data_IF_347906351057
#
_entry.id   IF_347906351057
#
_cell.length_a   1.000
_cell.length_b   1.000
_cell.length_c   1.000
_cell.angle_alpha   90.00
_cell.angle_beta   90.00
_cell.angle_gamma   90.00
#
_symmetry.space_group_name_H-M   'P 1'
#
loop_
_entity.id
_entity.type
_entity.pdbx_description
1 polymer ?
#
# COMPACT_ATOMS: atom_id res chain seq x y z
N UNK A 1 51.49 -50.11 9.93
CA UNK A 1 50.95 -49.18 10.48
C UNK A 1 49.50 -49.67 9.82
N UNK A 2 48.65 -50.31 11.61
CA UNK A 2 47.55 -50.88 11.75
C UNK A 2 46.13 -50.53 10.83
N UNK A 3 45.56 -51.51 10.04
CA UNK A 3 44.24 -51.10 9.51
C UNK A 3 43.22 -50.87 9.86
N UNK A 4 43.20 -50.99 11.78
CA UNK A 4 42.09 -50.56 12.79
C UNK A 4 42.25 -48.94 12.43
N UNK A 5 43.67 -48.26 12.62
CA UNK A 5 43.79 -46.80 12.88
C UNK A 5 43.20 -46.10 11.37
N UNK A 6 43.24 -46.59 10.32
CA UNK A 6 42.56 -46.15 9.00
C UNK A 6 41.02 -46.05 8.85
N UNK A 7 40.60 -47.01 9.56
CA UNK A 7 38.73 -47.49 9.70
C UNK A 7 38.46 -46.48 10.91
N UNK A 8 39.28 -45.66 11.66
CA UNK A 8 38.86 -45.12 13.14
C UNK A 8 38.86 -43.35 12.10
N UNK A 9 39.64 -43.13 11.70
CA UNK A 9 39.97 -41.85 10.60
C UNK A 9 38.75 -41.50 9.78
N UNK A 10 38.32 -42.97 8.75
CA UNK A 10 36.96 -42.77 7.94
C UNK A 10 35.37 -42.55 8.72
N UNK A 11 35.75 -43.09 9.90
CA UNK A 11 34.40 -43.17 10.61
C UNK A 11 34.27 -41.64 11.18
N UNK A 12 35.57 -40.62 11.76
CA UNK A 12 35.07 -39.59 11.95
C UNK A 12 34.60 -38.73 11.24
N UNK A 13 35.54 -39.10 9.94
CA UNK A 13 34.84 -37.96 8.81
C UNK A 13 33.96 -37.77 8.25
N UNK A 14 33.09 -39.07 8.59
CA UNK A 14 31.71 -39.18 7.90
C UNK A 14 30.78 -38.61 9.19
N UNK A 15 31.00 -38.69 10.53
CA UNK A 15 30.55 -37.97 11.54
C UNK A 15 30.49 -36.72 11.09
N UNK A 16 31.53 -36.01 11.05
CA UNK A 16 31.78 -34.84 10.72
C UNK A 16 31.06 -34.11 9.62
N UNK A 17 31.54 -34.82 8.50
CA UNK A 17 30.35 -34.62 7.41
C UNK A 17 28.64 -34.38 7.78
N UNK A 18 28.46 -35.65 8.32
CA UNK A 18 26.92 -35.83 8.78
C UNK A 18 26.48 -34.58 9.64
N UNK A 19 27.01 -34.13 10.87
CA UNK A 19 27.11 -33.21 11.55
C UNK A 19 27.01 -31.60 11.04
N UNK A 20 27.86 -31.69 9.59
CA UNK A 20 27.69 -30.12 8.90
C UNK A 20 26.79 -30.51 7.96
N UNK A 21 26.13 -31.48 7.45
CA UNK A 21 25.36 -31.26 6.67
C UNK A 21 24.09 -30.75 7.44
N UNK A 22 23.99 -31.68 8.53
CA UNK A 22 22.52 -31.74 9.34
C UNK A 22 22.33 -30.03 10.15
N UNK A 23 23.96 -29.58 10.37
CA UNK A 23 23.98 -28.03 10.83
C UNK A 23 23.22 -27.34 9.61
N UNK A 24 24.11 -27.25 8.82
CA UNK A 24 23.48 -26.28 6.98
C UNK A 24 21.75 -26.63 6.61
N UNK A 25 21.18 -27.71 7.09
CA UNK A 25 19.51 -28.09 6.74
C UNK A 25 19.05 -27.41 7.88
N UNK A 26 19.55 -27.17 9.10
CA UNK A 26 18.67 -26.84 10.52
C UNK A 26 18.33 -25.19 10.08
N UNK A 27 19.86 -24.56 9.65
CA UNK A 27 20.20 -22.65 9.80
C UNK A 27 19.41 -22.59 8.30
N UNK A 28 19.43 -23.72 7.11
CA UNK A 28 18.65 -23.51 6.24
C UNK A 28 17.06 -23.77 6.21
N UNK A 29 16.20 -24.48 7.30
CA UNK A 29 15.03 -24.38 7.72
C UNK A 29 15.11 -23.43 8.44
N UNK A 30 15.55 -23.08 9.34
CA UNK A 30 15.43 -21.80 10.28
C UNK A 30 15.42 -20.36 9.69
N UNK A 31 15.80 -20.15 8.22
CA UNK A 31 15.77 -19.45 7.51
C UNK A 31 14.57 -19.01 6.46
N UNK A 32 14.22 -20.08 6.20
CA UNK A 32 12.93 -20.29 5.60
C UNK A 32 11.62 -19.90 6.42
N UNK A 33 11.79 -20.48 7.63
CA UNK A 33 10.59 -20.12 8.60
C UNK A 33 10.37 -18.61 8.56
N UNK A 34 11.51 -17.80 8.81
CA UNK A 34 11.21 -16.15 8.82
C UNK A 34 10.60 -15.63 7.90
N UNK A 35 10.00 -16.05 6.72
CA UNK A 35 9.33 -15.19 5.51
C UNK A 35 7.83 -14.97 6.23
N UNK A 36 7.80 -13.90 7.13
CA UNK A 36 6.65 -13.59 7.57
C UNK A 36 5.67 -13.20 6.21
N UNK A 37 4.73 -13.67 5.64
CA UNK A 37 3.66 -13.62 4.72
C UNK A 37 3.43 -11.97 4.58
N UNK A 38 3.84 -11.21 3.64
CA UNK A 38 3.66 -9.93 3.64
C UNK A 38 1.85 -9.84 3.25
N UNK A 39 1.09 -10.16 4.14
CA UNK A 39 -0.41 -9.89 4.01
C UNK A 39 -0.75 -8.40 3.10
N UNK A 40 -1.49 -8.29 2.38
CA UNK A 40 -1.94 -7.26 1.42
C UNK A 40 -3.35 -6.73 3.04
N UNK A 41 -3.06 -4.95 3.09
CA UNK A 41 -3.86 -5.03 4.40
C UNK A 41 -5.08 -4.76 3.53
N UNK A 42 -6.50 -5.64 3.57
CA UNK A 42 -7.61 -5.34 3.07
C UNK A 42 -8.41 -4.20 3.80
N UNK A 43 -8.11 -3.93 4.86
CA UNK A 43 -8.46 -2.49 5.63
C UNK A 43 -8.43 -1.35 5.63
N UNK A 44 -7.06 -1.27 4.55
CA UNK A 44 -6.40 -0.12 3.88
C UNK A 44 -5.76 0.44 4.67
N UNK A 45 -4.77 1.22 4.24
CA UNK A 45 -3.53 2.08 5.10
C UNK A 45 -3.25 3.47 4.86
N UNK A 46 -3.06 3.94 5.66
CA UNK A 46 -2.80 5.44 5.60
C UNK A 46 -1.32 5.96 5.42
N UNK A 47 -0.77 6.90 5.26
CA UNK A 47 -0.03 6.90 4.81
C UNK A 47 0.88 6.81 3.43
N UNK A 48 0.50 6.34 2.32
CA UNK A 48 0.34 6.29 1.63
C UNK A 48 0.10 7.34 0.20
N UNK A 49 -0.41 8.26 0.45
CA UNK A 49 -0.73 9.63 -0.25
C UNK A 49 0.42 10.04 -1.14
N UNK A 50 1.65 10.18 -0.66
CA UNK A 50 2.76 10.72 -1.06
C UNK A 50 3.88 9.75 -1.92
N UNK A 51 3.74 8.88 -0.84
CA UNK A 51 5.47 7.76 -1.64
C UNK A 51 4.22 6.45 -2.40
N UNK A 52 3.25 6.22 -2.28
CA UNK A 52 2.02 5.13 -3.03
C UNK A 52 2.17 3.73 -2.41
N UNK A 53 2.22 2.46 -3.18
CA UNK A 53 1.89 1.64 -2.41
C UNK A 53 2.80 0.54 -2.64
N UNK A 54 3.93 1.56 -3.01
CA UNK A 54 5.14 0.30 -3.75
C UNK A 54 5.72 -0.53 -2.33
N UNK A 55 5.65 -0.31 -0.96
CA UNK A 55 5.85 -1.14 0.19
C UNK A 55 5.59 -2.39 -0.14
N UNK A 56 4.15 -2.96 -0.64
CA UNK A 56 3.71 -3.85 -0.32
C UNK A 56 3.07 -4.01 -2.34
N UNK A 57 2.71 -3.47 -3.07
CA UNK A 57 2.23 -3.69 -3.84
C UNK A 57 3.15 -3.62 -5.28
N UNK A 58 4.49 -3.78 -4.96
CA UNK A 58 5.21 -3.58 -6.35
C UNK A 58 5.21 -2.39 -7.11
N UNK A 59 6.47 -2.26 -7.92
CA UNK A 59 6.18 -0.91 -8.84
C UNK A 59 5.43 0.02 -9.08
N UNK A 60 5.03 1.39 -9.56
CA UNK A 60 3.92 2.33 -9.64
C UNK A 60 3.59 1.39 -11.41
N UNK A 61 2.24 1.58 -11.66
CA UNK A 61 2.04 1.50 -13.35
C UNK A 61 0.97 2.48 -13.42
N UNK A 62 1.66 2.97 -14.88
CA UNK A 62 0.78 3.67 -15.43
C UNK A 62 -0.59 3.26 -16.15
N UNK A 63 -0.93 1.93 -16.58
CA UNK A 63 -2.37 1.16 -16.30
C UNK A 63 -3.56 1.50 -15.11
N UNK A 64 -2.75 1.97 -14.30
CA UNK A 64 -3.83 2.53 -13.03
C UNK A 64 -4.13 4.30 -13.21
N UNK A 65 -4.65 4.44 -13.43
CA UNK A 65 -4.95 6.29 -13.02
C UNK A 65 -5.85 6.30 -12.35
N UNK A 66 -5.43 7.46 -10.92
CA UNK A 66 -6.07 8.42 -9.96
C UNK A 66 -6.26 9.61 -10.64
N UNK A 67 -7.31 10.11 -10.39
CA UNK A 67 -7.73 11.46 -10.63
C UNK A 67 -8.90 11.91 -10.13
N UNK A 68 -9.02 13.11 -10.09
CA UNK A 68 -9.98 14.20 -8.86
C UNK A 68 -11.27 14.00 -10.50
N UNK A 69 -12.53 13.97 -10.03
CA UNK A 69 -13.60 13.52 -11.01
C UNK A 69 -13.80 15.33 -11.48
N UNK A 70 -13.34 16.23 -10.26
CA UNK A 70 -13.77 17.67 -10.47
C UNK A 70 -12.44 18.39 -11.30
N UNK A 71 -11.45 17.66 -11.82
CA UNK A 71 -10.40 18.15 -12.23
C UNK A 71 -9.49 18.59 -11.87
N UNK A 72 -8.28 19.50 -12.16
CA UNK A 72 -7.10 19.27 -11.50
C UNK A 72 -7.21 20.30 -10.53
N UNK A 73 -7.92 21.39 -10.30
CA UNK A 73 -7.50 22.06 -9.96
C UNK A 73 -7.05 23.80 -10.43
N UNK A 74 -6.74 24.78 -9.40
CA UNK A 74 -6.80 24.95 -8.26
C UNK A 74 -8.33 25.44 -7.63
N UNK A 75 -8.32 25.24 -6.76
CA UNK A 75 -9.92 25.52 -6.19
C UNK A 75 -9.13 26.11 -5.01
N UNK A 76 -10.22 27.48 -4.34
CA UNK A 76 -10.60 28.14 -3.85
C UNK A 76 -11.50 28.31 -2.67
N UNK A 77 -11.06 28.12 -1.84
CA UNK A 77 -12.57 27.91 -0.73
C UNK A 77 -11.54 28.67 0.35
N UNK A 78 -13.25 29.43 0.91
CA UNK A 78 -12.58 30.31 2.61
C UNK A 78 -12.33 29.35 3.38
N UNK A 79 -12.16 29.82 4.68
CA UNK A 79 -11.65 29.01 6.13
C UNK A 79 -13.05 28.59 6.46
N UNK A 80 -13.60 27.57 7.19
CA UNK A 80 -14.33 26.63 7.60
C UNK A 80 -15.36 26.40 6.16
N UNK A 81 -14.61 26.74 4.81
CA UNK A 81 -15.85 26.65 3.79
C UNK A 81 -15.60 25.42 3.38
N UNK A 82 -16.63 24.14 3.05
CA UNK A 82 -16.88 22.69 2.56
C UNK A 82 -16.94 22.22 1.13
N UNK A 83 -16.34 21.42 0.53
CA UNK A 83 -16.13 21.26 -0.86
C UNK A 83 -16.40 19.91 -0.42
N UNK A 84 -17.56 19.30 -1.54
CA UNK A 84 -17.12 17.76 -2.27
C UNK A 84 -16.52 17.50 -3.30
N UNK A 85 -15.50 16.20 -3.45
CA UNK A 85 -14.31 15.77 -4.28
C UNK A 85 -14.60 14.82 -4.15
N UNK A 86 -14.49 13.39 -5.44
CA UNK A 86 -14.63 12.61 -6.19
C UNK A 86 -13.29 12.43 -6.17
N UNK A 87 -12.43 11.36 -5.42
CA UNK A 87 -11.06 10.70 -6.61
C UNK A 87 -11.43 9.39 -7.07
N UNK A 88 -10.90 9.21 -8.30
CA UNK A 88 -11.43 7.90 -8.62
C UNK A 88 -10.10 6.98 -9.00
N UNK A 89 -9.94 6.16 -8.68
CA UNK A 89 -9.19 5.07 -9.44
C UNK A 89 -9.47 3.89 -10.48
N UNK A 90 -8.92 4.23 -11.72
CA UNK A 90 -9.78 3.41 -13.20
C UNK A 90 -7.93 2.39 -13.54
N UNK A 91 -8.67 1.23 -13.46
CA UNK A 91 -7.72 0.40 -14.60
C UNK A 91 -9.08 -0.31 -15.35
N UNK A 92 -8.05 -1.09 -16.30
CA UNK A 92 -9.49 -1.50 -17.56
C UNK A 92 -9.92 -3.10 -17.25
N UNK A 93 -9.31 -3.91 -16.35
CA UNK A 93 -9.30 -4.84 -16.18
C UNK A 93 -9.47 -5.73 -14.84
N UNK A 94 -8.89 -4.63 -13.50
CA UNK A 94 -8.94 -5.33 -12.25
C UNK A 94 -10.09 -4.85 -11.70
N UNK A 95 -10.86 -6.19 -11.05
CA UNK A 95 -11.96 -6.30 -10.13
C UNK A 95 -12.48 -5.23 -9.70
N UNK A 96 -11.36 -4.96 -8.57
CA UNK A 96 -11.12 -3.95 -7.33
C UNK A 96 -10.59 -2.58 -7.14
N UNK A 97 -10.57 -1.94 -6.35
CA UNK A 97 -9.73 -0.75 -5.81
C UNK A 97 -9.35 -0.43 -4.30
N UNK A 98 -8.26 0.19 -4.28
CA UNK A 98 -8.26 0.56 -2.65
C UNK A 98 -7.83 1.79 -3.08
N UNK A 99 -7.52 2.86 -2.00
CA UNK A 99 -7.34 4.34 -1.88
C UNK A 99 -6.32 4.98 -0.74
N UNK A 100 -5.74 5.90 -0.44
CA UNK A 100 -5.10 6.41 0.56
C UNK A 100 -5.44 8.24 -0.21
N UNK A 101 -6.05 8.86 0.81
CA UNK A 101 -6.42 10.41 0.44
C UNK A 101 -5.65 11.01 1.58
N UNK A 102 -5.09 12.26 1.14
CA UNK A 102 -4.67 13.19 2.24
C UNK A 102 -4.44 14.25 1.66
N UNK A 103 -5.32 15.75 2.58
CA UNK A 103 -5.00 17.20 2.28
C UNK A 103 -4.20 17.15 3.61
N UNK A 104 -2.73 17.65 2.85
CA UNK A 104 -1.76 18.46 3.90
C UNK A 104 -1.44 19.83 3.24
N UNK A 105 -0.68 20.25 4.73
CA UNK A 105 -0.29 21.79 4.45
C UNK A 105 1.01 22.08 4.03
N UNK A 106 1.49 23.04 4.12
CA UNK A 106 2.77 23.44 3.90
C UNK A 106 4.09 22.51 4.19
N UNK A 107 3.64 22.49 5.70
CA UNK A 107 4.33 21.54 6.28
C UNK A 107 4.26 20.15 6.09
N UNK A 108 3.51 19.57 4.99
CA UNK A 108 3.39 18.31 5.28
C UNK A 108 2.42 17.98 6.23
N UNK A 109 1.78 18.31 7.15
CA UNK A 109 0.70 17.94 8.15
C UNK A 109 -0.75 17.91 7.56
N UNK A 110 -1.30 16.69 8.22
CA UNK A 110 -3.00 16.42 7.66
C UNK A 110 -3.29 17.78 8.24
N UNK A 111 -4.37 18.26 7.19
CA UNK A 111 -5.01 19.86 7.21
C UNK A 111 -6.75 19.23 7.32
N UNK A 112 -7.59 19.92 7.79
CA UNK A 112 -8.91 20.59 7.19
C UNK A 112 -9.60 18.96 8.30
N UNK A 113 -10.91 18.67 7.86
CA UNK A 113 -11.87 17.84 8.13
C UNK A 113 -12.18 17.32 6.99
N UNK A 114 -12.63 15.40 7.25
CA UNK A 114 -13.56 14.76 6.54
C UNK A 114 -14.68 14.36 6.84
N UNK A 115 -15.99 14.77 6.06
CA UNK A 115 -17.31 14.34 6.43
C UNK A 115 -17.87 13.22 4.93
N UNK A 116 -19.32 12.96 5.10
CA UNK A 116 -20.23 12.32 3.56
C UNK A 116 -19.26 11.55 3.25
N UNK A 117 -18.65 10.51 4.08
CA UNK A 117 -17.71 9.48 2.98
C UNK A 117 -18.68 8.36 2.44
N UNK A 118 -17.79 7.83 1.14
CA UNK A 118 -18.76 6.80 0.63
C UNK A 118 -17.28 6.00 -0.05
N UNK A 119 -17.72 4.72 -0.15
CA UNK A 119 -16.17 4.10 -0.15
C UNK A 119 -14.93 4.19 0.58
N UNK A 120 -14.65 5.06 1.46
CA UNK A 120 -13.54 5.35 2.23
C UNK A 120 -14.23 5.60 3.69
N UNK A 121 -13.16 5.67 4.88
CA UNK A 121 -13.41 5.64 6.37
C UNK A 121 -12.29 6.42 6.45
N UNK A 122 -12.35 7.62 7.58
CA UNK A 122 -11.28 8.45 8.15
C UNK A 122 -10.25 7.36 8.96
N UNK A 123 -8.81 7.59 9.12
CA UNK A 123 -7.98 7.88 9.66
C UNK A 123 -6.78 8.38 9.81
N UNK A 124 -6.82 8.99 11.12
CA UNK A 124 -5.73 9.63 11.07
C UNK A 124 -5.63 11.13 10.62
N UNK A 125 -6.91 11.64 10.54
CA UNK A 125 -7.77 12.54 9.08
C UNK A 125 -6.67 12.25 8.02
N UNK A 126 -6.84 11.29 7.50
CA UNK A 126 -6.51 10.34 6.31
C UNK A 126 -7.94 10.03 5.90
N UNK A 127 -7.64 9.55 4.53
CA UNK A 127 -9.16 8.61 3.95
C UNK A 127 -8.36 7.51 3.74
N UNK A 128 -9.38 6.24 3.62
CA UNK A 128 -8.63 5.03 3.41
C UNK A 128 -9.89 4.09 3.13
N UNK A 129 -10.00 3.34 2.21
CA UNK A 129 -10.72 2.07 2.07
C UNK A 129 -10.99 1.48 3.52
N UNK A 130 -12.31 0.56 3.89
CA UNK A 130 -12.32 -0.27 5.24
C UNK A 130 -12.21 -1.78 4.01
N UNK A 131 -12.29 -1.66 3.07
CA UNK A 131 -12.12 -2.94 2.23
C UNK A 131 -12.14 -2.82 1.16
N UNK A 132 -11.29 -3.23 -0.13
CA UNK A 132 -11.37 -3.20 -1.33
C UNK A 132 -12.84 -3.34 -2.57
N UNK A 133 -13.13 -1.90 -3.00
CA UNK A 133 -14.17 -1.74 -3.20
C UNK A 133 -14.50 -2.04 -5.01
N UNK A 134 -15.53 -2.92 -5.10
CA UNK A 134 -15.95 -3.41 -6.59
C UNK A 134 -15.60 -1.89 -7.58
N UNK A 135 -14.38 -2.49 -8.71
CA UNK A 135 -14.87 -1.37 -9.71
C UNK A 135 -15.96 -1.59 -10.87
N UNK A 136 -16.66 -0.45 -11.22
CA UNK A 136 -17.72 -0.48 -12.10
C UNK A 136 -17.32 0.14 -13.09
N UNK A 137 -17.56 -0.54 -14.75
CA UNK A 137 -17.14 0.28 -15.97
C UNK A 137 -15.82 0.61 -16.11
N UNK A 138 -14.59 -0.27 -14.90
CA UNK A 138 -13.41 0.25 -14.99
C UNK A 138 -13.15 1.14 -14.03
N UNK A 139 -13.82 1.57 -13.18
CA UNK A 139 -13.62 2.83 -12.29
C UNK A 139 -14.56 2.41 -10.74
N UNK A 140 -13.98 3.35 -9.63
CA UNK A 140 -14.04 2.68 -8.19
C UNK A 140 -14.07 4.82 -7.90
N UNK A 141 -15.47 4.92 -7.59
CA UNK A 141 -15.44 6.81 -6.47
C UNK A 141 -15.46 6.12 -5.51
N UNK A 142 -14.69 7.18 -4.45
CA UNK A 142 -14.05 7.49 -3.47
C UNK A 142 -14.78 9.27 -3.04
N UNK A 143 -15.76 9.16 -2.69
CA UNK A 143 -16.49 10.30 -2.31
C UNK A 143 -16.64 11.05 -0.86
N UNK A 144 -16.15 12.36 -0.71
CA UNK A 144 -15.76 12.79 0.63
C UNK A 144 -16.33 14.39 0.31
N UNK A 145 -16.35 14.58 1.51
CA UNK A 145 -16.70 16.18 2.13
C UNK A 145 -15.11 16.78 2.65
N UNK A 146 -14.61 18.03 2.21
CA UNK A 146 -13.50 18.62 2.88
C UNK A 146 -14.01 19.74 3.45
N UNK A 147 -13.62 20.04 4.81
CA UNK A 147 -13.87 21.12 4.62
C UNK A 147 -12.28 21.86 5.45
N UNK A 148 -12.31 23.01 5.34
CA UNK A 148 -10.90 23.80 4.88
C UNK A 148 -10.86 24.71 6.36
N UNK A 149 -9.76 24.54 6.96
CA UNK A 149 -8.93 24.57 8.15
C UNK A 149 -9.63 26.43 8.35
N UNK A 150 -9.50 26.89 9.49
CA UNK A 150 -9.69 28.27 9.86
C UNK A 150 -8.17 28.91 9.49
N UNK A 151 -7.14 28.30 9.60
CA UNK A 151 -6.03 28.89 9.19
C UNK A 151 -5.64 29.07 7.28
N UNK A 152 -5.67 30.57 7.09
CA UNK A 152 -5.22 30.44 6.01
C UNK A 152 -4.30 29.94 5.14
N UNK A 153 -4.30 29.46 4.12
CA UNK A 153 -2.99 29.00 3.41
C UNK A 153 -3.26 28.06 2.30
N UNK A 154 -2.11 27.47 1.86
CA UNK A 154 -1.95 26.24 1.08
C UNK A 154 -2.25 24.98 1.29
N UNK A 155 -3.04 24.49 0.84
CA UNK A 155 -3.29 23.09 0.91
C UNK A 155 -3.26 22.19 0.14
N UNK A 156 -2.55 21.23 -0.10
CA UNK A 156 -2.29 20.13 -1.29
C UNK A 156 -3.26 18.78 -1.18
N UNK A 157 -4.14 18.42 -1.97
CA UNK A 157 -4.72 17.09 -1.77
C UNK A 157 -3.80 16.34 -2.73
N UNK A 158 -3.40 14.96 -2.33
CA UNK A 158 -3.07 13.81 -2.55
C UNK A 158 -3.68 12.54 -2.47
N UNK A 159 -3.52 11.60 -3.46
CA UNK A 159 -4.26 10.15 -3.35
C UNK A 159 -3.11 9.20 -3.71
N UNK A 160 -3.10 8.02 -3.67
CA UNK A 160 -2.66 7.23 -4.05
C UNK A 160 -3.61 5.62 -4.24
N UNK A 161 -3.76 5.25 -5.59
CA UNK A 161 -4.74 4.22 -5.70
C UNK A 161 -4.39 3.27 -5.93
N UNK A 162 -5.11 2.31 -5.65
CA UNK A 162 -4.64 0.17 -6.17
C UNK A 162 -5.43 -0.19 -6.82
N UNK A 163 -5.38 -0.52 -8.19
CA UNK A 163 -6.69 -1.33 -9.05
C UNK A 163 -5.79 -3.06 -8.43
N UNK A 164 -6.85 -3.66 -7.87
CA UNK A 164 -6.30 -5.31 -7.21
C UNK A 164 -7.48 -6.37 -7.81
N UNK A 165 -6.56 -7.05 -8.16
CA UNK A 165 -6.88 -8.48 -8.71
C UNK A 165 -7.51 -9.34 -7.55
N UNK A 166 -7.96 -8.92 -6.43
CA UNK A 166 -8.81 -9.55 -5.98
C UNK A 166 -8.07 -11.12 -5.46
N UNK A 167 -7.17 -11.79 -5.64
CA UNK A 167 -6.46 -12.74 -5.16
C UNK A 167 -6.21 -12.83 -3.54
N UNK A 168 -6.14 -12.05 -2.78
CA UNK A 168 -6.05 -11.89 -0.71
C UNK A 168 -4.39 -11.61 -1.00
N UNK A 169 -3.70 -11.17 -1.95
CA UNK A 169 -2.02 -11.34 -2.02
C UNK A 169 -1.98 -9.87 -2.08
N UNK A 170 -0.70 -9.57 -2.30
CA UNK A 170 0.15 -7.94 -3.52
C UNK A 170 0.53 -8.10 -4.38
N UNK A 171 0.82 -9.07 -5.08
CA UNK A 171 1.22 -9.86 -6.20
C UNK A 171 0.23 -9.83 -7.13
N UNK A 172 0.32 -8.86 -8.51
CA UNK A 172 -0.25 -8.77 -9.72
C UNK A 172 -1.53 -7.58 -9.49
N UNK A 173 -1.22 -6.47 -8.50
CA UNK A 173 -1.87 -5.50 -8.01
C UNK A 173 -1.00 -4.35 -9.22
N UNK A 174 -1.85 -3.39 -9.12
CA UNK A 174 -1.42 -2.07 -9.67
C UNK A 174 -1.89 -0.90 -9.73
N UNK A 175 -0.93 -0.47 -8.93
CA UNK A 175 -0.52 1.08 -7.87
C UNK A 175 -0.34 2.56 -8.90
N UNK A 176 -1.16 3.59 -8.58
CA UNK A 176 -0.08 4.73 -8.96
C UNK A 176 -1.06 6.08 -8.07
N UNK A 177 0.19 7.06 -8.22
CA UNK A 177 -0.42 8.45 -7.31
C UNK A 177 -1.37 9.20 -8.29
N UNK A 178 -1.94 9.88 -7.31
CA UNK A 178 -2.81 11.22 -8.29
C UNK A 178 -1.75 12.31 -8.13
N UNK A 179 -1.85 13.27 -9.38
CA UNK A 179 -1.06 14.51 -9.57
C UNK A 179 -2.10 15.45 -8.45
N UNK A 180 -0.32 16.18 -7.81
CA UNK A 180 -1.67 16.72 -6.36
C UNK A 180 -1.99 18.01 -6.59
N UNK A 181 -2.76 18.65 -6.46
CA UNK A 181 -3.87 19.66 -6.35
C UNK A 181 -3.89 20.59 -4.97
N UNK A 182 -3.30 21.78 -5.51
CA UNK A 182 -3.70 23.25 -4.50
C UNK A 182 -5.00 23.79 -4.69
#
# INVERSE_FOLDING_TARGET
LNVLCLKHLFNISGAIMANILFTFFVICVATLMNISPIIASSGGKIGSSINGCGGCHGGSSTTTTVFLREGNGPFSLATGESKTFKVVVAHASMPKSGVNIAVKNSSNNNAGSFSNLTNCVSSNNELTHSAPVTMTGGETEYTFTWTAPATPGVYTLRAAGNAVNNNGGDSGDFWNLMSSIT
#
